data_IF_557203711188
#
_entry.id   IF_557203711188
#
_cell.length_a   1.000
_cell.length_b   1.000
_cell.length_c   1.000
_cell.angle_alpha   90.00
_cell.angle_beta   90.00
_cell.angle_gamma   90.00
#
_symmetry.space_group_name_H-M   'P 1'
#
loop_
_entity.id
_entity.type
_entity.pdbx_description
1 polymer ?
#
# COMPACT_ATOMS: atom_id res chain seq x y z
N UNK A 1 -21.13 -9.29 9.94
CA UNK A 1 -20.45 -10.46 10.17
C UNK A 1 -18.96 -9.66 9.46
N UNK A 2 -18.10 -9.12 10.22
CA UNK A 2 -16.41 -8.87 9.55
C UNK A 2 -15.88 -10.13 8.56
N UNK A 3 -15.13 -10.27 7.35
CA UNK A 3 -14.50 -11.61 6.92
C UNK A 3 -13.36 -10.71 6.79
N UNK A 4 -12.18 -12.15 6.76
CA UNK A 4 -11.00 -12.02 5.69
C UNK A 4 -11.13 -10.90 4.48
N UNK A 5 -12.25 -11.22 3.53
CA UNK A 5 -12.88 -10.14 2.16
C UNK A 5 -12.60 -8.67 2.69
N UNK A 6 -13.34 -8.84 4.35
CA UNK A 6 -13.99 -7.39 4.30
C UNK A 6 -12.67 -6.82 4.39
N UNK A 7 -11.41 -7.25 5.51
CA UNK A 7 -10.25 -6.58 5.68
C UNK A 7 -9.79 -6.11 4.79
N UNK A 8 -9.32 -6.96 3.33
CA UNK A 8 -9.04 -6.62 2.25
C UNK A 8 -9.80 -5.74 1.43
N UNK A 9 -10.84 -5.46 1.31
CA UNK A 9 -11.05 -4.18 0.83
C UNK A 9 -10.99 -3.12 0.95
N UNK A 10 -11.27 -3.05 2.79
CA UNK A 10 -10.95 -2.08 3.92
C UNK A 10 -9.35 -0.98 3.21
N UNK A 11 -8.29 -2.27 3.60
CA UNK A 11 -7.11 -1.80 2.74
C UNK A 11 -6.93 -1.49 1.76
N UNK A 12 -7.56 -2.16 0.73
CA UNK A 12 -7.24 -1.66 -0.80
C UNK A 12 -8.15 -0.04 -1.10
N UNK A 13 -9.18 0.06 -0.87
CA UNK A 13 -9.34 1.35 -0.63
C UNK A 13 -9.10 2.53 0.48
N UNK A 14 -8.72 2.47 1.46
CA UNK A 14 -7.98 3.11 2.04
C UNK A 14 -6.86 3.61 1.79
N UNK A 15 -5.81 2.28 0.95
CA UNK A 15 -4.34 2.31 0.41
C UNK A 15 -5.31 3.94 -1.04
N UNK A 16 -6.19 3.01 -1.82
CA UNK A 16 -5.83 3.92 -3.41
C UNK A 16 -6.60 5.62 -2.33
N UNK A 17 -7.60 5.92 -1.76
CA UNK A 17 -8.22 6.97 -1.71
C UNK A 17 -7.20 7.77 -0.80
N UNK A 18 -6.21 6.90 0.38
CA UNK A 18 -4.88 7.94 0.71
C UNK A 18 -3.92 8.31 -0.29
N UNK A 19 -3.83 7.72 -1.24
CA UNK A 19 -3.14 8.18 -2.39
C UNK A 19 -3.52 8.95 -3.42
N UNK A 20 -5.02 9.17 -3.45
CA UNK A 20 -5.50 10.09 -4.28
C UNK A 20 -5.39 11.21 -3.80
N UNK A 21 -5.58 11.32 -1.88
CA UNK A 21 -6.00 13.00 -1.21
C UNK A 21 -4.22 13.31 -1.27
N UNK A 22 -3.46 12.33 -1.54
CA UNK A 22 -2.15 12.59 -1.57
C UNK A 22 -1.94 13.37 -2.33
N UNK A 23 -1.71 12.78 -3.91
CA UNK A 23 -1.93 13.68 -4.71
C UNK A 23 -2.62 14.86 -5.16
N UNK A 24 -4.06 15.15 -4.24
CA UNK A 24 -4.85 16.54 -4.29
C UNK A 24 -3.59 17.20 -3.54
N UNK A 25 -3.62 16.87 -1.98
CA UNK A 25 -2.69 17.85 -1.53
C UNK A 25 -1.53 18.44 -1.64
N UNK A 26 -0.81 17.30 -2.13
CA UNK A 26 0.56 17.86 -3.10
C UNK A 26 0.72 19.21 -4.16
N UNK A 27 -0.40 18.57 -5.01
CA UNK A 27 -0.73 19.76 -5.95
C UNK A 27 -1.28 21.37 -5.53
N UNK A 28 -1.84 21.29 -4.37
CA UNK A 28 -3.00 22.28 -3.45
C UNK A 28 -2.35 23.12 -2.57
N UNK A 29 -1.49 22.66 -1.92
CA UNK A 29 -1.32 22.75 -0.61
C UNK A 29 0.51 23.29 -0.64
N UNK A 30 0.89 24.66 -0.13
CA UNK A 30 2.14 25.16 0.17
C UNK A 30 3.23 24.27 1.09
N UNK A 31 2.51 23.57 2.10
CA UNK A 31 2.86 22.62 3.38
C UNK A 31 2.25 20.90 3.07
N UNK A 32 2.03 20.89 1.80
CA UNK A 32 1.90 19.39 1.73
C UNK A 32 2.35 18.32 2.36
N UNK A 33 3.42 18.45 2.59
CA UNK A 33 4.12 17.33 3.57
C UNK A 33 3.44 16.95 4.79
N UNK A 34 2.91 17.99 5.57
CA UNK A 34 2.15 17.97 6.80
C UNK A 34 0.59 17.23 7.22
N UNK A 35 0.10 17.64 5.75
CA UNK A 35 -1.18 17.02 5.19
C UNK A 35 -1.41 15.68 5.05
N UNK A 36 -0.15 15.28 4.27
CA UNK A 36 -0.04 14.10 3.62
C UNK A 36 0.25 12.92 5.04
N UNK A 37 1.38 13.90 5.51
CA UNK A 37 1.01 12.63 6.82
C UNK A 37 -0.29 12.20 7.85
N UNK A 38 -1.06 13.72 8.20
CA UNK A 38 -2.03 13.62 8.52
C UNK A 38 -3.25 12.62 8.43
N UNK A 39 -3.19 12.76 6.59
CA UNK A 39 -4.16 11.64 5.92
C UNK A 39 -4.02 10.32 6.18
N UNK A 40 -2.29 10.14 6.16
CA UNK A 40 -2.15 8.46 6.09
C UNK A 40 -2.21 7.77 7.27
N UNK A 41 -2.09 8.68 8.41
CA UNK A 41 -2.31 8.06 9.71
C UNK A 41 -3.54 8.18 9.86
N UNK A 42 -4.64 9.31 9.68
CA UNK A 42 -6.23 8.94 9.86
C UNK A 42 -6.70 7.75 8.69
N UNK A 43 -5.87 7.61 7.59
CA UNK A 43 -6.66 6.91 6.55
C UNK A 43 -6.32 5.12 7.45
N UNK A 44 -5.57 4.88 7.79
CA UNK A 44 -4.46 3.62 8.61
C UNK A 44 -5.11 3.16 9.64
N UNK A 45 -5.31 3.98 10.58
CA UNK A 45 -6.46 3.71 11.61
C UNK A 45 -7.28 3.04 11.55
N UNK A 46 -8.10 2.80 10.52
CA UNK A 46 -9.39 1.39 9.91
C UNK A 46 -9.10 0.69 9.63
N UNK A 47 -7.59 0.52 9.19
CA UNK A 47 -7.47 -0.98 8.30
C UNK A 47 -6.52 -1.43 9.04
N UNK A 48 -5.37 -0.69 10.64
CA UNK A 48 -4.66 -1.23 11.29
C UNK A 48 -5.82 -2.04 12.19
N UNK A 49 -6.32 -0.95 13.03
CA UNK A 49 -7.87 -1.28 13.71
C UNK A 49 -8.21 -3.12 13.75
N UNK A 50 -9.12 -3.31 12.29
CA UNK A 50 -9.71 -4.40 11.90
C UNK A 50 -8.65 -5.60 12.13
N UNK A 51 -7.56 -5.04 11.72
CA UNK A 51 -6.56 -5.98 11.48
C UNK A 51 -5.99 -6.65 12.82
N UNK A 52 -5.86 -5.99 13.64
CA UNK A 52 -6.30 -6.24 15.72
C UNK A 52 -6.97 -7.30 16.22
N UNK A 53 -8.02 -6.64 15.20
CA UNK A 53 -9.87 -7.09 15.84
C UNK A 53 -9.90 -8.30 15.31
N UNK A 54 -9.47 -8.43 14.05
CA UNK A 54 -10.54 -10.01 13.13
C UNK A 54 -9.22 -10.70 12.84
N UNK A 55 -8.08 -10.71 12.53
CA UNK A 55 -7.18 -11.78 12.30
C UNK A 55 -5.93 -11.53 12.93
N UNK A 56 -5.66 -11.60 14.23
CA UNK A 56 -4.39 -11.69 15.36
C UNK A 56 -3.17 -12.55 14.47
N UNK A 57 -3.48 -13.68 13.70
CA UNK A 57 -2.82 -14.35 13.82
C UNK A 57 -2.00 -14.50 12.18
N UNK A 58 -2.90 -13.14 11.05
CA UNK A 58 -2.36 -12.98 10.00
C UNK A 58 -1.25 -12.36 9.71
N UNK A 59 -0.26 -13.31 9.37
CA UNK A 59 1.19 -12.61 9.03
C UNK A 59 1.15 -11.55 7.86
N UNK A 60 0.36 -11.86 6.74
CA UNK A 60 0.22 -11.07 5.95
C UNK A 60 0.17 -9.38 6.30
N UNK A 61 -0.97 -9.59 7.44
CA UNK A 61 -2.17 -8.41 7.67
C UNK A 61 -0.70 -7.50 8.51
N UNK A 62 0.10 -8.24 9.46
CA UNK A 62 0.77 -7.92 10.03
C UNK A 62 2.17 -6.95 9.22
N UNK A 63 2.78 -7.68 7.89
CA UNK A 63 3.52 -7.52 7.20
C UNK A 63 3.22 -5.86 6.71
N UNK A 64 2.01 -5.78 6.32
CA UNK A 64 1.14 -4.65 6.00
C UNK A 64 1.53 -3.44 6.81
N UNK A 65 0.59 -3.77 8.08
CA UNK A 65 0.50 -2.68 9.10
C UNK A 65 1.79 -2.19 9.59
N UNK A 66 2.82 -3.21 9.76
CA UNK A 66 4.47 -3.04 10.77
C UNK A 66 5.02 -1.97 9.63
N UNK A 67 4.70 -2.21 7.98
CA UNK A 67 5.42 -1.63 6.92
C UNK A 67 4.76 0.03 6.83
N UNK A 68 3.17 0.10 6.73
CA UNK A 68 3.14 1.38 7.28
C UNK A 68 3.11 2.02 8.38
N UNK A 69 3.43 1.38 9.83
CA UNK A 69 3.56 2.28 10.43
C UNK A 69 5.29 2.96 10.80
N UNK A 70 6.43 1.64 10.43
CA UNK A 70 7.55 2.27 10.02
C UNK A 70 7.72 3.16 8.87
N UNK A 71 7.05 3.13 7.99
CA UNK A 71 7.15 4.16 6.64
C UNK A 71 6.79 5.73 7.50
N UNK A 72 5.21 5.47 7.87
CA UNK A 72 4.96 6.75 8.47
C UNK A 72 6.23 7.32 9.62
N UNK A 73 6.48 6.55 10.47
CA UNK A 73 7.45 6.66 11.50
C UNK A 73 8.29 7.39 10.80
N UNK A 74 9.12 6.88 9.76
CA UNK A 74 10.52 7.42 9.06
C UNK A 74 9.99 8.62 8.58
N UNK A 75 8.82 9.15 7.76
CA UNK A 75 7.84 10.20 7.21
C UNK A 75 8.38 11.07 8.17
N UNK A 76 7.69 10.81 9.35
CA UNK A 76 7.51 11.80 10.52
C UNK A 76 8.57 12.33 10.65
N UNK A 77 9.46 11.59 11.63
CA UNK A 77 10.95 11.83 11.53
C UNK A 77 11.96 12.85 10.45
N UNK A 78 11.58 12.51 9.42
CA UNK A 78 12.29 13.40 8.55
C UNK A 78 11.84 14.67 8.23
N UNK A 79 10.79 14.57 8.17
CA UNK A 79 10.02 16.08 8.30
C UNK A 79 9.82 16.70 9.75
N UNK A 80 9.70 16.28 10.66
CA UNK A 80 10.41 16.90 11.86
C UNK A 80 11.89 17.06 12.38
N UNK A 81 12.44 16.62 11.65
CA UNK A 81 14.24 16.73 11.97
C UNK A 81 14.28 17.99 10.64
N UNK A 82 13.74 18.27 9.85
CA UNK A 82 13.84 19.11 8.53
C UNK A 82 14.64 18.62 7.53
N UNK A 83 15.17 17.26 7.59
CA UNK A 83 16.05 16.66 6.92
C UNK A 83 16.21 16.27 5.20
N UNK A 84 16.07 17.80 4.55
CA UNK A 84 15.54 17.81 3.24
C UNK A 84 16.70 16.74 2.54
N UNK A 85 17.39 16.35 2.68
CA UNK A 85 18.55 15.37 1.75
C UNK A 85 17.31 14.11 1.47
N UNK A 86 16.78 13.55 2.79
CA UNK A 86 16.16 12.56 3.18
C UNK A 86 14.55 12.30 2.31
N UNK A 87 14.03 13.48 2.58
CA UNK A 87 12.51 13.96 2.59
C UNK A 87 12.22 13.14 1.32
N UNK A 88 12.99 13.16 0.06
CA UNK A 88 12.35 12.92 -1.65
C UNK A 88 12.55 11.37 -1.16
N UNK A 89 13.61 10.41 -0.58
CA UNK A 89 13.86 9.38 -0.25
C UNK A 89 12.12 8.90 0.23
N UNK A 90 12.55 9.80 1.82
CA UNK A 90 11.00 9.23 2.61
C UNK A 90 9.56 8.99 2.01
N UNK A 91 9.16 10.43 1.71
CA UNK A 91 7.90 10.49 1.21
C UNK A 91 7.68 9.88 -0.74
N UNK A 92 8.79 9.51 -1.37
CA UNK A 92 8.55 8.64 -2.17
C UNK A 92 8.88 7.47 -2.53
N UNK A 93 10.20 7.32 -2.71
CA UNK A 93 11.25 6.34 -2.98
C UNK A 93 10.75 4.95 -2.13
N UNK A 94 10.76 5.04 -0.66
CA UNK A 94 10.49 4.29 0.22
C UNK A 94 9.14 3.57 -0.04
N UNK A 95 8.09 3.96 -0.30
CA UNK A 95 6.75 3.94 -0.37
C UNK A 95 6.49 2.31 -1.92
N UNK A 96 7.59 3.06 -2.55
CA UNK A 96 7.75 1.99 -3.74
C UNK A 96 8.36 0.67 -3.18
N UNK A 97 9.48 1.08 -2.62
CA UNK A 97 10.15 -0.20 -1.97
C UNK A 97 9.60 -0.92 -0.68
N UNK A 98 8.67 -0.55 -0.16
CA UNK A 98 7.99 -1.36 0.92
C UNK A 98 6.67 -2.18 -0.04
N UNK A 99 6.12 -1.47 -0.91
CA UNK A 99 4.99 -1.97 -1.53
C UNK A 99 5.61 -3.20 -2.55
N UNK A 100 6.99 -2.92 -3.25
CA UNK A 100 7.96 -3.85 -3.54
C UNK A 100 7.72 -5.22 -2.74
N UNK A 101 8.63 -5.23 -1.91
CA UNK A 101 8.70 -6.61 -0.95
C UNK A 101 7.12 -6.77 0.44
N UNK A 102 6.44 -5.89 0.22
CA UNK A 102 5.05 -6.31 0.77
C UNK A 102 4.21 -7.21 -0.39
N UNK A 103 4.44 -6.97 -1.30
CA UNK A 103 3.44 -7.54 -1.90
C UNK A 103 4.07 -8.94 -2.81
N UNK A 104 5.96 -8.75 -2.93
CA UNK A 104 6.63 -10.12 -2.85
C UNK A 104 6.26 -10.92 -2.12
N UNK A 105 6.05 -10.49 -0.71
CA UNK A 105 5.74 -11.33 0.29
C UNK A 105 4.22 -12.00 -0.41
N UNK A 106 3.30 -11.26 -0.22
CA UNK A 106 1.85 -11.19 -0.50
C UNK A 106 1.78 -12.70 -1.62
N UNK A 107 2.63 -12.14 -2.76
CA UNK A 107 2.50 -12.74 -3.82
C UNK A 107 3.11 -15.07 -3.65
N UNK A 108 3.93 -14.51 -2.51
CA UNK A 108 4.63 -16.08 -1.99
C UNK A 108 3.60 -17.12 -0.99
N UNK A 109 3.10 -15.70 -0.50
CA UNK A 109 2.24 -16.64 0.67
C UNK A 109 0.56 -16.96 0.18
N UNK A 110 -0.07 -16.30 -1.17
CA UNK A 110 -1.25 -16.41 -1.32
C UNK A 110 -1.40 -17.84 -2.14
N UNK A 111 -2.87 -18.77 -2.23
CA UNK A 111 -3.04 -19.92 -2.76
C UNK A 111 -3.28 -19.21 -4.51
N UNK A 112 -3.62 -20.16 -5.20
CA UNK A 112 -4.18 -20.21 -7.03
C UNK A 112 -3.04 -19.12 -7.62
N UNK A 113 -2.73 -19.46 -9.01
CA UNK A 113 -2.07 -18.88 -9.78
C UNK A 113 -2.17 -17.94 -10.19
N UNK A 114 -3.30 -17.29 -10.50
CA UNK A 114 -3.97 -15.92 -10.93
C UNK A 114 -3.85 -14.95 -9.24
N UNK A 115 -3.79 -15.27 -8.13
CA UNK A 115 -4.15 -14.25 -7.29
C UNK A 115 -2.13 -13.68 -7.50
N UNK A 116 -1.21 -14.94 -7.53
CA UNK A 116 0.34 -15.10 -7.31
C UNK A 116 0.80 -14.23 -8.34
N UNK A 117 -0.10 -14.25 -9.52
CA UNK A 117 0.44 -13.34 -10.64
C UNK A 117 0.24 -11.36 -10.16
N UNK A 118 -1.60 -11.34 -9.70
CA UNK A 118 -1.41 -10.17 -9.85
C UNK A 118 -0.49 -9.12 -8.52
N UNK A 119 -0.73 -10.41 -7.58
CA UNK A 119 0.42 -9.56 -6.42
C UNK A 119 2.17 -9.70 -7.18
N UNK A 120 2.81 -10.31 -8.16
CA UNK A 120 3.71 -10.75 -8.51
C UNK A 120 4.10 -9.26 -9.04
N UNK A 121 3.20 -9.07 -10.05
CA UNK A 121 2.68 -7.85 -11.09
C UNK A 121 2.91 -6.54 -10.28
N UNK A 122 1.99 -6.76 -9.35
CA UNK A 122 2.23 -5.26 -8.51
C UNK A 122 3.80 -5.16 -7.60
N UNK A 123 3.92 -6.36 -6.99
CA UNK A 123 5.31 -6.53 -6.65
C UNK A 123 6.77 -5.66 -7.65
N UNK A 124 6.17 -6.30 -8.81
CA UNK A 124 7.73 -6.00 -9.65
C UNK A 124 7.29 -4.29 -10.13
N UNK A 125 6.20 -4.12 -10.60
CA UNK A 125 6.15 -2.76 -10.77
C UNK A 125 6.62 -1.76 -9.33
N UNK A 126 6.36 -2.12 -8.40
CA UNK A 126 6.76 -1.47 -7.36
C UNK A 126 8.24 -1.45 -7.42
N UNK A 127 9.22 -2.56 -7.59
CA UNK A 127 10.43 -2.54 -7.60
C UNK A 127 11.03 -1.46 -8.66
N UNK A 128 10.67 -2.03 -9.69
CA UNK A 128 10.59 -0.44 -11.12
C UNK A 128 10.74 0.84 -10.26
N UNK A 129 9.58 1.07 -10.23
CA UNK A 129 9.42 2.18 -9.32
C UNK A 129 10.52 2.44 -8.14
N UNK A 130 10.64 1.91 -7.71
CA UNK A 130 11.95 2.26 -6.55
C UNK A 130 13.25 2.31 -6.69
N UNK A 131 13.57 1.44 -8.22
CA UNK A 131 15.01 1.50 -9.07
C UNK A 131 14.82 2.88 -9.54
N UNK A 132 13.90 3.24 -10.22
CA UNK A 132 13.74 4.28 -11.18
C UNK A 132 14.06 6.02 -10.28
N UNK A 133 13.54 5.68 -8.80
CA UNK A 133 13.26 7.15 -8.43
C UNK A 133 14.10 7.18 -7.24
N UNK A 134 15.43 6.20 -7.24
CA UNK A 134 16.89 5.68 -6.79
C UNK A 134 17.74 6.59 -7.92
N UNK A 135 17.36 6.83 -8.79
CA UNK A 135 18.36 6.98 -9.81
C UNK A 135 17.65 8.36 -10.37
N UNK A 136 16.56 8.84 -10.41
CA UNK A 136 15.59 9.62 -10.70
C UNK A 136 14.61 10.28 -9.71
N UNK A 137 14.83 11.18 -8.51
CA UNK A 137 13.66 11.30 -7.98
C UNK A 137 13.06 11.98 -8.62
N UNK A 138 12.78 13.02 -9.03
CA UNK A 138 11.84 13.72 -10.17
C UNK A 138 11.16 12.99 -11.08
N UNK A 139 11.31 11.78 -11.71
CA UNK A 139 11.22 11.18 -12.76
C UNK A 139 9.33 11.22 -12.62
N UNK A 140 8.58 11.15 -11.65
CA UNK A 140 7.46 10.55 -11.24
C UNK A 140 6.53 11.64 -10.86
N UNK A 141 7.78 13.14 -10.63
CA UNK A 141 6.70 14.45 -10.03
C UNK A 141 5.52 15.00 -10.47
N UNK A 142 4.55 14.76 -10.29
CA UNK A 142 3.18 14.97 -10.45
C UNK A 142 2.41 13.90 -10.48
N UNK A 143 2.63 12.92 -10.67
CA UNK A 143 2.00 11.51 -11.34
C UNK A 143 1.87 10.34 -9.88
N UNK A 144 3.27 10.77 -9.05
CA UNK A 144 3.58 9.36 -8.42
C UNK A 144 2.55 8.87 -7.65
N UNK A 145 1.87 9.32 -6.94
CA UNK A 145 0.57 8.72 -5.79
C UNK A 145 -0.82 8.48 -6.78
N UNK A 146 -0.86 8.66 -7.75
CA UNK A 146 -1.62 8.25 -8.92
C UNK A 146 -1.07 6.47 -9.35
N UNK A 147 0.15 6.39 -9.67
CA UNK A 147 0.79 5.64 -10.24
C UNK A 147 1.16 4.35 -8.65
N UNK A 148 1.17 5.21 -8.31
CA UNK A 148 0.72 4.31 -6.23
C UNK A 148 -0.41 3.34 -5.72
N UNK A 149 -1.76 4.56 -6.01
CA UNK A 149 -2.83 3.97 -6.05
C UNK A 149 -2.93 2.65 -6.80
N UNK A 150 -2.64 2.85 -8.36
CA UNK A 150 -3.35 1.93 -9.20
C UNK A 150 -1.87 0.75 -8.97
N UNK A 151 -1.10 1.09 -8.95
CA UNK A 151 0.01 -0.21 -8.69
C UNK A 151 -0.39 -1.02 -6.94
N UNK A 152 -0.79 -0.04 -6.02
CA UNK A 152 -0.59 -0.82 -4.48
C UNK A 152 -2.12 -1.50 -4.50
N UNK A 153 -3.41 -0.07 -4.56
CA UNK A 153 -4.36 -0.23 -4.02
C UNK A 153 -5.78 -1.09 -5.23
N UNK A 154 -5.45 -0.79 -6.17
CA UNK A 154 -6.23 -1.86 -7.31
C UNK A 154 -6.07 -3.29 -7.26
N UNK A 155 -4.88 -3.99 -7.28
CA UNK A 155 -4.70 -5.53 -7.08
C UNK A 155 -5.14 -5.75 -5.37
N UNK A 156 -5.08 -4.89 -4.44
CA UNK A 156 -6.21 -5.61 -3.23
C UNK A 156 -7.63 -5.65 -3.34
N UNK A 157 -7.79 -4.49 -4.26
CA UNK A 157 -9.34 -4.61 -4.82
C UNK A 157 -9.78 -5.47 -5.89
N UNK A 158 -9.07 -6.05 -6.56
CA UNK A 158 -9.21 -7.11 -7.89
C UNK A 158 -8.92 -8.68 -6.76
N UNK A 159 -8.73 -8.96 -5.67
CA UNK A 159 -8.20 -9.89 -5.18
C UNK A 159 -9.69 -10.19 -4.19
N UNK A 160 -10.72 -9.40 -4.14
CA UNK A 160 -11.84 -9.37 -3.39
C UNK A 160 -12.70 -10.73 -4.20
N UNK A 161 -13.38 -10.13 -5.63
CA UNK A 161 -13.80 -11.07 -6.61
C UNK A 161 -13.02 -12.52 -6.65
N UNK A 162 -11.23 -12.33 -7.32
CA UNK A 162 -10.93 -13.61 -7.33
C UNK A 162 -11.26 -14.61 -6.30
N UNK A 163 -10.90 -13.86 -4.91
CA UNK A 163 -11.56 -15.21 -3.37
C UNK A 163 -12.46 -15.63 -3.67
N UNK A 164 -13.54 -15.12 -4.13
CA UNK A 164 -15.12 -15.76 -4.16
C UNK A 164 -15.24 -16.76 -5.27
N UNK A 165 -14.85 -16.61 -6.23
CA UNK A 165 -14.30 -17.08 -7.67
C UNK A 165 -13.54 -18.48 -6.82
N UNK A 166 -12.63 -18.48 -6.27
CA UNK A 166 -12.14 -19.37 -5.61
C UNK A 166 -12.76 -20.34 -5.24
N UNK A 167 -13.48 -19.65 -4.11
CA UNK A 167 -14.60 -20.51 -2.95
C UNK A 167 -15.41 -21.37 -4.18
N UNK A 168 -16.23 -20.35 -4.74
CA UNK A 168 -17.56 -21.23 -5.73
C UNK A 168 -16.73 -22.16 -6.19
N UNK A 169 -15.95 -22.56 -6.60
CA UNK A 169 -15.21 -23.22 -7.76
C UNK A 169 -14.69 -24.42 -6.86
N UNK A 170 -14.06 -24.29 -5.65
CA UNK A 170 -14.08 -25.37 -4.57
C UNK A 170 -15.19 -25.95 -4.04
N UNK A 171 -16.55 -25.14 -3.74
CA UNK A 171 -17.52 -26.02 -3.46
C UNK A 171 -18.10 -26.78 -4.50
N UNK A 172 -17.86 -26.22 -5.95
CA UNK A 172 -18.85 -26.99 -6.70
C UNK A 172 -18.28 -28.29 -7.72
N UNK A 173 -17.07 -28.68 -6.65
CA UNK A 173 -15.93 -29.92 -6.96
C UNK A 173 -16.02 -30.79 -6.06
N UNK A 174 -16.54 -30.81 -4.68
CA UNK A 174 -16.83 -30.78 -3.57
C UNK A 174 -19.01 -31.88 -4.04
#
# INVERSE_FOLDING_TARGET
>A
MFTRQTLLLWWGLTVTVAYLLTQYFGRTMEHGHGAVLWTWIIAMLIPVVMTLLLDKRNALAWVWAGATVLATAENYWAHAAEAKAIMPFSFHTLWFLFGALGFAYTASAVEGSRRKQLYGLAAALNLIGTVALTFNHELLEGYQYIILAVIQGVPMLLDVPMRRQQHEAETTRN
#
